data_IF_702400303127
#
_entry.id   IF_702400303127
#
_cell.length_a   1.000
_cell.length_b   1.000
_cell.length_c   1.000
_cell.angle_alpha   90.00
_cell.angle_beta   90.00
_cell.angle_gamma   90.00
#
_symmetry.space_group_name_H-M   'P 1'
#
loop_
_entity.id
_entity.type
_entity.pdbx_description
1 polymer ?
#
# COMPACT_ATOMS: atom_id res chain seq x y z
N UNK A 1 -6.70 12.19 4.80
CA UNK A 1 -4.92 11.97 4.46
C UNK A 1 -4.95 11.15 3.19
N UNK A 2 -4.86 9.42 3.31
CA UNK A 2 -4.27 9.17 2.01
C UNK A 2 -4.90 9.50 0.97
N UNK A 3 -6.51 9.95 0.29
CA UNK A 3 -6.70 10.51 -0.57
C UNK A 3 -6.00 11.79 -0.81
N UNK A 4 -5.58 12.21 0.07
CA UNK A 4 -4.79 13.59 -0.68
C UNK A 4 -3.45 13.53 -0.79
N UNK A 5 -2.79 12.51 -0.63
CA UNK A 5 -1.71 11.96 -1.02
C UNK A 5 -1.56 11.47 -2.82
N UNK A 6 -2.90 10.79 -2.36
CA UNK A 6 -2.83 10.01 -3.83
C UNK A 6 -3.54 10.98 -4.92
N UNK A 7 -4.05 12.17 -4.49
CA UNK A 7 -4.66 13.39 -5.66
C UNK A 7 -3.21 14.19 -6.10
N UNK A 8 -1.98 14.13 -5.42
CA UNK A 8 -0.84 14.72 -5.34
C UNK A 8 0.45 13.74 -5.97
N UNK A 9 0.63 12.73 -5.56
CA UNK A 9 1.38 11.76 -5.79
C UNK A 9 1.38 10.29 -6.19
N UNK A 10 1.94 10.20 -7.30
CA UNK A 10 1.37 8.36 -7.64
C UNK A 10 1.97 7.02 -6.55
N UNK A 11 1.15 6.13 -7.06
CA UNK A 11 1.21 5.14 -6.21
C UNK A 11 2.61 4.78 -5.81
N UNK A 12 3.61 4.49 -6.51
CA UNK A 12 5.25 4.46 -6.51
C UNK A 12 5.98 5.89 -5.80
N UNK A 13 5.37 6.80 -5.69
CA UNK A 13 6.31 7.51 -4.88
C UNK A 13 5.82 7.28 -3.26
N UNK A 14 4.27 6.63 -3.51
CA UNK A 14 4.00 6.80 -2.16
C UNK A 14 4.12 5.89 -1.33
N UNK A 15 4.44 4.86 -2.33
CA UNK A 15 5.71 3.49 -1.56
C UNK A 15 7.15 3.69 -1.34
N UNK A 16 7.41 4.27 -1.76
CA UNK A 16 8.57 4.74 -1.46
C UNK A 16 9.54 5.66 -0.49
N UNK A 17 8.24 7.15 -0.40
CA UNK A 17 7.67 7.76 0.28
C UNK A 17 7.99 7.47 1.74
N UNK A 18 6.81 6.30 1.97
CA UNK A 18 6.29 5.99 3.48
C UNK A 18 7.77 5.07 3.76
N UNK A 19 8.09 4.45 2.88
CA UNK A 19 9.34 2.99 3.23
C UNK A 19 10.78 3.68 3.88
N UNK A 20 10.46 4.96 3.34
CA UNK A 20 11.81 5.40 3.86
C UNK A 20 11.16 6.39 5.49
N UNK A 21 10.23 7.01 5.54
CA UNK A 21 9.89 7.15 6.36
C UNK A 21 9.78 6.36 7.31
N UNK A 22 9.71 4.84 7.09
CA UNK A 22 9.37 3.61 7.92
C UNK A 22 10.79 3.45 8.78
N UNK A 23 11.36 3.52 8.34
CA UNK A 23 13.16 3.49 8.72
C UNK A 23 13.28 4.57 9.87
N UNK A 24 12.57 5.73 10.14
CA UNK A 24 12.55 6.26 11.17
C UNK A 24 11.91 6.12 12.05
N UNK A 25 12.31 6.07 13.77
CA UNK A 25 11.77 5.60 14.92
C UNK A 25 10.38 6.66 15.14
N UNK A 26 10.97 8.28 15.00
CA UNK A 26 9.81 8.85 14.86
C UNK A 26 8.49 8.92 13.97
N UNK A 27 8.44 8.64 12.77
CA UNK A 27 8.36 8.59 11.64
C UNK A 27 7.47 7.04 11.28
N UNK A 28 7.90 5.91 12.40
CA UNK A 28 7.61 4.44 11.74
C UNK A 28 5.87 4.08 11.82
N UNK A 29 5.67 4.49 13.00
CA UNK A 29 3.87 4.13 12.80
C UNK A 29 3.08 4.71 12.29
N UNK A 30 3.64 6.36 11.83
CA UNK A 30 2.80 7.05 10.95
C UNK A 30 2.90 5.90 9.47
N UNK A 31 4.40 5.87 9.11
CA UNK A 31 4.72 5.04 7.78
C UNK A 31 3.44 3.92 7.64
N UNK A 32 3.65 2.75 8.63
CA UNK A 32 2.81 1.85 8.57
C UNK A 32 1.75 2.07 8.87
N UNK A 33 0.95 2.80 9.36
CA UNK A 33 -0.29 3.48 9.02
C UNK A 33 -0.91 3.62 7.85
N UNK A 34 -0.02 4.96 7.03
CA UNK A 34 -0.12 5.45 5.81
C UNK A 34 -0.02 4.12 4.65
N UNK A 35 0.92 3.18 4.38
CA UNK A 35 1.20 2.46 4.07
C UNK A 35 -0.14 1.27 4.11
N UNK A 36 -0.88 1.12 5.31
CA UNK A 36 -2.27 -0.05 5.62
C UNK A 36 -3.23 1.04 4.82
N UNK A 37 -3.20 1.89 4.96
CA UNK A 37 -4.53 2.93 4.21
C UNK A 37 -4.27 2.87 2.87
N UNK A 38 -3.11 3.17 2.39
CA UNK A 38 -2.87 3.12 0.62
C UNK A 38 -3.40 1.47 0.21
N UNK A 39 -2.96 0.62 1.16
CA UNK A 39 -3.82 -0.92 0.59
C UNK A 39 -4.80 -0.78 0.59
N UNK A 40 -5.42 -0.50 1.69
CA UNK A 40 -7.00 -0.45 2.08
C UNK A 40 -7.63 0.43 0.82
N UNK A 41 -6.71 1.48 0.14
CA UNK A 41 -7.22 2.53 -1.06
C UNK A 41 -7.25 1.45 -2.05
N UNK A 42 -6.23 1.03 -2.14
CA UNK A 42 -6.01 -0.11 -3.41
C UNK A 42 -7.31 -1.54 -3.62
N UNK A 43 -7.68 -1.51 -2.50
CA UNK A 43 -8.74 -2.58 -2.70
C UNK A 43 -10.48 -1.89 -2.80
N UNK A 44 -10.46 -0.75 -2.56
CA UNK A 44 -11.67 0.09 -2.70
C UNK A 44 -11.61 0.65 -4.17
N UNK A 45 -10.36 1.04 -4.55
CA UNK A 45 -10.28 1.22 -6.45
C UNK A 45 -10.26 0.13 -6.95
N UNK A 46 -10.39 -1.16 -6.44
CA UNK A 46 -10.53 -2.63 -7.01
C UNK A 46 -9.51 -2.55 -7.74
N UNK A 47 -8.18 -2.02 -7.31
CA UNK A 47 -6.76 -2.19 -8.39
C UNK A 47 -6.95 -3.86 -8.17
N UNK A 48 -6.62 -4.63 -9.70
CA UNK A 48 -6.40 -5.86 -10.04
C UNK A 48 -4.58 -5.93 -9.52
N UNK A 49 -4.15 -7.34 -9.31
CA UNK A 49 -2.96 -7.83 -8.77
C UNK A 49 -2.08 -7.45 -10.16
N UNK A 50 -2.59 -7.45 -11.63
CA UNK A 50 -1.82 -7.74 -12.72
C UNK A 50 -1.52 -5.80 -12.62
N UNK A 51 -2.43 -4.65 -12.22
CA UNK A 51 -2.19 -3.33 -12.33
C UNK A 51 -1.25 -3.21 -11.41
N UNK A 52 -1.04 -3.60 -9.77
CA UNK A 52 -0.47 -3.22 -8.88
C UNK A 52 1.59 -3.78 -9.21
N UNK A 53 1.05 -4.69 -10.40
CA UNK A 53 2.47 -5.57 -10.37
C UNK A 53 2.97 -4.91 -11.56
N UNK A 54 2.64 -3.57 -12.28
CA UNK A 54 3.23 -3.14 -12.96
C UNK A 54 3.54 -1.57 -12.78
N UNK A 55 3.78 -1.25 -11.71
CA UNK A 55 3.97 -0.06 -10.79
C UNK A 55 5.45 -0.27 -10.14
N UNK A 56 6.59 0.77 -10.42
CA UNK A 56 7.81 0.68 -10.44
C UNK A 56 7.79 0.70 -8.86
N UNK A 57 7.60 0.18 -7.87
CA UNK A 57 7.35 0.52 -6.28
C UNK A 57 8.47 0.56 -5.75
N UNK A 58 9.66 -0.23 -6.20
CA UNK A 58 10.64 -0.74 -6.12
C UNK A 58 10.73 -2.22 -5.25
N UNK A 59 11.82 -2.71 -5.35
CA UNK A 59 11.59 -4.29 -5.10
C UNK A 59 11.35 -4.63 -3.78
N UNK A 60 12.00 -5.29 -2.64
CA UNK A 60 11.37 -5.38 -1.35
C UNK A 60 10.11 -5.09 -0.88
N UNK A 61 9.88 -3.50 -1.02
CA UNK A 61 9.03 -2.74 -0.19
C UNK A 61 7.84 -2.77 -1.10
N UNK A 62 7.67 -2.66 -2.24
CA UNK A 62 6.78 -3.11 -3.15
C UNK A 62 6.27 -4.72 -3.14
N UNK A 63 6.94 -5.55 -3.16
CA UNK A 63 7.02 -7.29 -2.69
C UNK A 63 5.93 -7.16 -1.78
N UNK A 64 6.42 -6.35 -0.18
CA UNK A 64 5.63 -6.48 0.92
C UNK A 64 4.71 -6.02 0.89
N UNK A 65 4.29 -4.91 -0.27
CA UNK A 65 3.18 -3.93 0.06
C UNK A 65 1.80 -4.90 -1.09
N UNK A 66 2.37 -5.73 -1.98
CA UNK A 66 1.96 -6.56 -3.08
C UNK A 66 1.19 -7.92 -2.12
N UNK A 67 2.22 -8.37 -1.47
CA UNK A 67 1.52 -9.38 -0.27
C UNK A 67 0.81 -8.88 0.33
N UNK A 68 0.78 -8.08 1.52
CA UNK A 68 -0.06 -7.63 2.37
C UNK A 68 -1.33 -6.94 1.92
N UNK A 69 -1.57 -6.65 0.30
CA UNK A 69 -2.68 -6.58 -0.59
C UNK A 69 -2.97 -8.06 -0.31
N UNK A 70 -2.83 -9.15 -1.33
CA UNK A 70 -3.24 -10.41 -1.94
C UNK A 70 -3.61 -11.43 0.06
N UNK A 71 -3.21 -11.00 0.95
CA UNK A 71 -3.80 -11.19 1.98
C UNK A 71 -4.76 -10.74 2.69
N UNK A 72 -4.74 -9.73 2.52
CA UNK A 72 -6.15 -8.76 2.75
C UNK A 72 -7.75 -8.51 1.81
N UNK A 73 -7.31 -9.42 0.72
CA UNK A 73 -8.10 -9.80 -0.43
C UNK A 73 -9.03 -10.94 -0.10
N UNK A 74 -7.42 -11.79 0.61
CA UNK A 74 -8.43 -13.40 1.09
C UNK A 74 -9.01 -13.66 2.42
N UNK A 75 -8.69 -12.37 3.48
CA UNK A 75 -9.35 -12.07 4.44
C UNK A 75 -11.04 -11.28 4.33
N UNK A 76 -11.01 -10.75 3.53
CA UNK A 76 -12.42 -10.12 3.12
C UNK A 76 -13.12 -11.25 2.26
N UNK A 77 -12.32 -12.47 1.70
CA UNK A 77 -13.27 -13.13 0.78
C UNK A 77 -13.81 -13.95 1.52
N UNK A 78 -12.63 -14.66 3.05
CA UNK A 78 -13.09 -15.62 4.01
C UNK A 78 -14.03 -15.43 4.92
N UNK A 79 -14.14 -14.19 5.29
CA UNK A 79 -15.15 -13.48 5.94
C UNK A 79 -17.02 -12.83 5.35
N UNK A 80 -16.72 -13.19 4.40
CA UNK A 80 -18.16 -13.62 3.74
C UNK A 80 -18.98 -14.58 3.71
N UNK A 81 -18.59 -15.43 4.60
CA UNK A 81 -19.07 -16.55 5.20
C UNK A 81 -20.61 -16.69 5.88
#
# INVERSE_FOLDING_TARGET
MIDALKNNYPDWALVKMFAAAKKDPITEKLAMNLQSALINKWIVEKKTLADLKRIPMGGATGDEMIARYVEKLKALSGNTS
#
